data_IF_030830959386
#
_entry.id   IF_030830959386
#
_cell.length_a   1.000
_cell.length_b   1.000
_cell.length_c   1.000
_cell.angle_alpha   90.00
_cell.angle_beta   90.00
_cell.angle_gamma   90.00
#
_symmetry.space_group_name_H-M   'P 1'
#
loop_
_entity.id
_entity.type
_entity.pdbx_description
1 polymer ?
#
# COMPACT_ATOMS: atom_id res chain seq x y z
N UNK A 1 -16.33 -12.86 -5.90
CA UNK A 1 -17.98 -13.58 -6.54
C UNK A 1 -18.32 -12.74 -7.62
N UNK A 2 -18.85 -13.03 -8.78
CA UNK A 2 -19.41 -11.90 -9.91
C UNK A 2 -21.00 -12.25 -9.84
N UNK A 3 -21.14 -10.95 -9.56
CA UNK A 3 -22.71 -10.91 -9.26
C UNK A 3 -23.37 -11.08 -11.13
N UNK A 4 -22.98 -10.89 -12.29
CA UNK A 4 -23.24 -11.05 -13.33
C UNK A 4 -23.70 -12.36 -13.75
N UNK A 5 -22.31 -13.00 -13.72
CA UNK A 5 -22.49 -14.54 -14.20
C UNK A 5 -23.70 -15.34 -13.20
N UNK A 6 -23.38 -14.46 -11.45
CA UNK A 6 -24.96 -15.01 -10.94
C UNK A 6 -25.93 -15.36 -11.58
N UNK A 7 -26.73 -13.78 -11.44
CA UNK A 7 -27.72 -13.93 -12.46
C UNK A 7 -28.07 -14.22 -13.50
N UNK A 8 -26.84 -14.21 -14.71
CA UNK A 8 -26.71 -15.29 -15.56
C UNK A 8 -26.92 -16.61 -15.36
N UNK A 9 -26.90 -17.19 -14.73
CA UNK A 9 -26.91 -18.64 -14.24
C UNK A 9 -28.20 -19.09 -13.22
N UNK A 10 -28.72 -17.67 -13.10
CA UNK A 10 -29.65 -18.02 -12.32
C UNK A 10 -31.32 -17.96 -13.27
N UNK A 11 -30.94 -17.22 -14.23
CA UNK A 11 -31.69 -17.27 -15.22
C UNK A 11 -31.76 -18.21 -16.07
N UNK A 12 -30.69 -18.99 -16.50
CA UNK A 12 -30.35 -20.31 -17.45
C UNK A 12 -30.99 -21.52 -16.18
N UNK A 13 -31.41 -21.31 -14.88
CA UNK A 13 -31.91 -22.28 -13.94
C UNK A 13 -30.53 -23.53 -13.54
N UNK A 14 -29.40 -22.64 -13.98
CA UNK A 14 -27.86 -23.78 -13.31
C UNK A 14 -27.88 -23.26 -12.08
N UNK A 15 -28.32 -24.37 -11.40
CA UNK A 15 -28.04 -24.64 -9.65
C UNK A 15 -27.13 -24.34 -8.92
N UNK A 16 -25.97 -25.11 -9.74
CA UNK A 16 -24.60 -25.62 -9.34
C UNK A 16 -24.10 -24.54 -9.18
N UNK A 17 -23.81 -23.61 -10.37
CA UNK A 17 -23.03 -22.81 -11.07
C UNK A 17 -23.47 -21.54 -10.19
N UNK A 18 -24.53 -21.16 -10.14
CA UNK A 18 -25.54 -20.15 -9.01
C UNK A 18 -24.72 -20.55 -7.88
N UNK A 19 -24.72 -21.37 -7.63
CA UNK A 19 -24.03 -21.41 -5.75
C UNK A 19 -22.45 -21.18 -5.94
N UNK A 20 -21.73 -21.54 -6.90
CA UNK A 20 -20.50 -21.57 -7.25
C UNK A 20 -20.07 -19.67 -7.01
N UNK A 21 -21.26 -19.14 -7.61
CA UNK A 21 -20.93 -17.63 -7.94
C UNK A 21 -21.41 -16.85 -6.53
N UNK A 22 -22.61 -17.13 -5.95
CA UNK A 22 -22.96 -16.96 -4.81
C UNK A 22 -22.41 -17.03 -3.67
N UNK A 23 -21.41 -18.13 -3.52
CA UNK A 23 -21.12 -18.11 -2.14
C UNK A 23 -19.63 -17.56 -1.73
N UNK A 24 -18.29 -16.86 -2.86
CA UNK A 24 -17.67 -16.08 -2.80
C UNK A 24 -18.56 -14.64 -2.66
N UNK A 25 -19.91 -14.42 -2.85
CA UNK A 25 -20.25 -12.96 -2.58
C UNK A 25 -20.99 -13.29 -1.54
N UNK A 26 -21.54 -13.85 -1.20
CA UNK A 26 -22.31 -13.96 0.24
C UNK A 26 -20.82 -13.95 1.30
N UNK A 27 -19.77 -14.04 1.08
CA UNK A 27 -18.64 -14.84 2.16
C UNK A 27 -17.34 -12.96 1.87
N UNK A 28 -17.70 -12.44 0.91
CA UNK A 28 -17.68 -10.86 0.61
C UNK A 28 -18.36 -10.00 1.96
N UNK A 29 -19.43 -10.27 1.53
CA UNK A 29 -20.71 -9.14 2.23
C UNK A 29 -20.14 -9.25 3.81
N UNK A 30 -20.21 -10.96 4.73
CA UNK A 30 -19.82 -11.22 5.27
C UNK A 30 -18.41 -10.46 6.43
N UNK A 31 -17.23 -10.51 5.32
CA UNK A 31 -16.16 -9.94 5.59
C UNK A 31 -16.29 -8.63 5.79
N UNK A 32 -16.99 -8.15 4.42
CA UNK A 32 -17.24 -6.39 5.22
C UNK A 32 -17.88 -6.63 6.43
N UNK A 33 -18.51 -6.85 6.71
CA UNK A 33 -19.30 -6.77 8.13
C UNK A 33 -18.34 -7.34 9.40
N UNK A 34 -17.09 -8.30 9.37
CA UNK A 34 -16.29 -8.54 10.46
C UNK A 34 -15.64 -7.67 10.43
N UNK A 35 -15.19 -6.99 9.13
CA UNK A 35 -13.98 -5.66 9.16
C UNK A 35 -14.93 -4.78 9.68
N UNK A 36 -16.09 -4.31 9.94
CA UNK A 36 -16.43 -3.17 10.39
C UNK A 36 -17.09 -3.44 11.87
N UNK A 37 -17.04 -4.49 12.50
CA UNK A 37 -17.12 -5.06 14.03
C UNK A 37 -16.03 -4.52 15.02
N UNK A 38 -14.58 -5.34 13.84
CA UNK A 38 -13.49 -5.64 14.50
C UNK A 38 -13.27 -3.63 14.75
N UNK A 39 -13.11 -3.21 13.84
CA UNK A 39 -13.41 -1.74 13.90
C UNK A 39 -13.44 -1.19 14.70
N UNK A 40 -15.36 -1.13 15.37
CA UNK A 40 -15.94 -0.66 16.06
C UNK A 40 -15.81 -1.31 17.58
N UNK A 41 -14.76 -2.64 17.52
CA UNK A 41 -14.48 -3.22 19.56
C UNK A 41 -13.29 -2.06 19.18
N UNK A 42 -11.77 -2.51 18.10
CA UNK A 42 -11.08 -2.24 18.39
C UNK A 42 -10.22 -0.80 17.74
N UNK A 43 -11.41 -0.27 17.32
CA UNK A 43 -10.41 1.46 17.12
C UNK A 43 -10.31 2.06 18.25
N UNK A 44 -10.36 2.39 19.56
CA UNK A 44 -9.86 2.94 20.09
C UNK A 44 -8.84 2.34 21.61
N UNK A 45 -8.61 0.97 21.22
CA UNK A 45 -7.67 0.40 21.79
C UNK A 45 -6.30 0.76 21.20
N UNK A 46 -5.37 1.52 22.16
CA UNK A 46 -4.06 1.61 22.43
C UNK A 46 -3.22 0.94 21.55
N UNK A 47 -2.90 -0.50 22.20
CA UNK A 47 -2.01 -1.31 22.00
C UNK A 47 -1.51 -2.26 20.62
N UNK A 48 -2.88 -1.88 19.92
CA UNK A 48 -3.16 -3.04 18.85
C UNK A 48 -4.29 -2.34 18.21
N UNK A 49 -3.65 -1.61 16.61
CA UNK A 49 -4.50 -0.90 15.99
C UNK A 49 -4.98 -1.85 14.87
N UNK A 50 -6.90 -1.62 15.02
CA UNK A 50 -7.72 -2.85 14.52
C UNK A 50 -6.95 -3.03 13.02
N UNK A 51 -6.34 -2.44 12.65
CA UNK A 51 -5.96 -2.64 11.05
C UNK A 51 -4.83 -3.86 10.94
N UNK A 52 -4.27 -3.67 11.84
CA UNK A 52 -3.30 -5.02 12.50
C UNK A 52 -4.22 -6.41 12.57
N UNK A 53 -5.21 -6.32 13.72
CA UNK A 53 -5.89 -7.70 13.73
C UNK A 53 -6.72 -7.76 12.48
N UNK A 54 -7.25 -7.12 11.22
CA UNK A 54 -7.26 -7.32 10.28
C UNK A 54 -6.46 -8.11 9.39
N UNK A 55 -5.23 -7.40 9.20
CA UNK A 55 -3.97 -8.01 8.21
C UNK A 55 -3.67 -9.19 8.94
N UNK A 56 -3.78 -9.65 10.50
CA UNK A 56 -3.50 -10.72 10.80
C UNK A 56 -4.49 -12.25 10.40
N UNK A 57 -5.51 -11.66 10.54
CA UNK A 57 -6.50 -12.62 10.53
C UNK A 57 -6.64 -13.06 8.68
N UNK A 58 -6.12 -12.21 7.80
CA UNK A 58 -6.20 -11.94 6.21
C UNK A 58 -4.75 -12.83 6.06
N UNK A 59 -3.89 -12.72 6.53
CA UNK A 59 -2.35 -13.50 6.56
C UNK A 59 -3.19 -14.91 7.26
N UNK A 60 -3.54 -15.18 8.14
CA UNK A 60 -3.72 -16.84 8.95
C UNK A 60 -4.71 -17.63 7.81
N UNK A 61 -6.21 -16.52 7.11
CA UNK A 61 -6.74 -17.10 6.18
C UNK A 61 -6.28 -17.64 4.80
N UNK A 62 -5.45 -16.93 4.29
CA UNK A 62 -4.45 -16.96 3.25
C UNK A 62 -3.65 -18.23 3.25
N UNK A 63 -3.22 -17.93 4.26
CA UNK A 63 -2.06 -19.38 4.82
C UNK A 63 -2.88 -20.92 4.51
N UNK A 64 -4.26 -20.52 5.32
CA UNK A 64 -5.01 -21.75 5.82
C UNK A 64 -5.25 -22.32 3.83
N UNK A 65 -5.46 -21.34 3.50
CA UNK A 65 -6.23 -21.83 1.69
C UNK A 65 -5.24 -22.62 1.19
N UNK A 66 -4.01 -21.73 1.50
CA UNK A 66 -3.02 -22.45 0.83
C UNK A 66 -2.68 -23.99 0.55
N UNK A 67 -3.27 -24.99 2.23
CA UNK A 67 -3.69 -26.23 2.06
C UNK A 67 -4.45 -26.87 1.45
N UNK A 68 -5.25 -25.62 1.19
CA UNK A 68 -6.75 -26.62 0.14
C UNK A 68 -6.58 -27.48 -0.65
N UNK A 69 -7.23 -28.65 -1.09
CA UNK A 69 -7.33 -29.58 -2.17
C UNK A 69 -7.55 -29.06 -3.28
N UNK A 70 -7.62 -28.86 -4.23
CA UNK A 70 -8.68 -28.23 -5.76
C UNK A 70 -10.00 -28.98 -5.29
N UNK A 71 -10.27 -29.96 -4.82
CA UNK A 71 -11.73 -30.27 -4.68
C UNK A 71 -12.67 -29.22 -3.74
N UNK A 72 -12.00 -28.82 -3.16
CA UNK A 72 -12.30 -27.28 -2.12
C UNK A 72 -12.39 -25.41 -2.59
N UNK A 73 -12.31 -25.84 -4.30
CA UNK A 73 -11.99 -24.88 -4.60
C UNK A 73 -13.47 -23.32 -4.16
N UNK A 74 -14.69 -23.87 -4.09
CA UNK A 74 -15.43 -23.27 -3.85
C UNK A 74 -14.98 -22.16 -2.50
N UNK A 75 -14.91 -23.36 -1.17
CA UNK A 75 -14.34 -22.94 0.05
C UNK A 75 -13.42 -21.95 -0.19
N UNK A 76 -11.94 -22.46 -0.86
CA UNK A 76 -11.03 -21.60 -1.49
C UNK A 76 -11.09 -20.37 -1.20
N UNK A 77 -12.09 -20.18 -2.45
CA UNK A 77 -12.73 -18.74 -3.48
C UNK A 77 -13.98 -18.38 -2.55
N UNK A 78 -14.48 -18.76 -1.51
CA UNK A 78 -15.16 -18.00 -0.52
C UNK A 78 -14.27 -17.04 1.41
N UNK A 79 -13.11 -17.99 1.23
CA UNK A 79 -12.08 -17.50 1.97
C UNK A 79 -11.47 -16.28 1.52
N UNK A 80 -11.35 -16.43 0.32
CA UNK A 80 -10.27 -15.65 -0.38
C UNK A 80 -10.91 -14.22 -0.35
N UNK A 81 -12.26 -14.35 -0.73
CA UNK A 81 -13.44 -13.72 -1.29
C UNK A 81 -13.65 -12.68 -0.12
N UNK A 82 -13.30 -13.61 0.93
CA UNK A 82 -13.71 -12.72 2.86
C UNK A 82 -12.61 -12.08 2.98
N UNK A 83 -11.70 -12.60 2.89
CA UNK A 83 -10.25 -11.61 2.79
C UNK A 83 -10.10 -10.56 2.48
N UNK A 84 -10.71 -10.89 0.94
CA UNK A 84 -10.75 -9.54 0.35
C UNK A 84 -11.88 -8.43 0.79
N UNK A 85 -13.05 -8.85 1.25
CA UNK A 85 -13.55 -7.98 1.37
C UNK A 85 -13.11 -6.96 2.60
N UNK A 86 -12.37 -8.14 3.87
CA UNK A 86 -11.57 -7.01 5.02
C UNK A 86 -10.55 -6.24 4.83
N UNK A 87 -10.17 -6.63 3.94
CA UNK A 87 -8.66 -6.11 3.32
C UNK A 87 -9.03 -4.56 2.40
N UNK A 88 -10.51 -4.71 1.74
CA UNK A 88 -11.39 -3.46 1.40
C UNK A 88 -11.76 -2.48 2.16
N UNK A 89 -11.85 -3.13 3.13
CA UNK A 89 -12.62 -2.37 4.12
C UNK A 89 -11.88 -1.71 4.85
N UNK A 90 -10.72 -2.07 5.39
CA UNK A 90 -9.85 -1.96 6.29
C UNK A 90 -8.70 -1.00 5.71
N UNK A 91 -8.62 -0.86 4.78
CA UNK A 91 -8.11 0.03 3.44
C UNK A 91 -8.75 0.77 2.57
N UNK A 92 -9.69 1.38 3.26
CA UNK A 92 -10.35 2.58 2.10
C UNK A 92 -9.85 4.16 1.83
N UNK A 93 -8.91 4.24 3.19
CA UNK A 93 -8.37 5.32 2.28
C UNK A 93 -6.81 5.61 2.86
N UNK A 94 -6.49 6.27 2.04
CA UNK A 94 -4.62 6.59 1.56
C UNK A 94 -4.63 8.26 1.77
N UNK A 95 -3.75 9.09 2.74
CA UNK A 95 -3.72 10.44 2.17
C UNK A 95 -5.16 11.09 2.67
N UNK A 96 -5.93 10.89 3.45
CA UNK A 96 -6.85 11.42 3.65
C UNK A 96 -8.31 10.79 2.39
N UNK A 97 -8.23 10.55 1.35
CA UNK A 97 -8.91 10.11 0.25
C UNK A 97 -9.04 8.43 0.11
N UNK A 98 -10.52 8.66 -0.17
CA UNK A 98 -11.33 7.75 -0.25
C UNK A 98 -10.91 6.93 -1.54
N UNK A 99 -10.56 5.87 -1.27
CA UNK A 99 -9.66 4.62 -2.82
C UNK A 99 -10.07 3.87 -2.38
N UNK A 100 -10.73 2.92 -3.57
CA UNK A 100 -10.59 1.08 -3.49
C UNK A 100 -9.56 0.60 -3.60
N UNK A 101 -8.84 -0.41 -2.56
CA UNK A 101 -7.56 -0.90 -2.81
C UNK A 101 -7.35 -2.00 -3.49
N UNK A 102 -8.75 -2.66 -3.76
CA UNK A 102 -8.67 -3.94 -5.00
C UNK A 102 -9.41 -3.13 -6.37
N UNK A 103 -10.21 -2.04 -6.45
CA UNK A 103 -11.16 -1.99 -7.38
C UNK A 103 -10.28 -1.16 -8.16
N UNK A 104 -10.07 -1.23 -9.45
CA UNK A 104 -9.49 -0.13 -10.69
C UNK A 104 -10.47 0.75 -11.14
N UNK A 105 -11.63 0.29 -11.56
CA UNK A 105 -12.49 1.09 -12.15
C UNK A 105 -12.73 2.37 -11.33
N UNK A 106 -13.21 1.88 -10.08
CA UNK A 106 -13.70 3.45 -9.07
C UNK A 106 -12.37 4.10 -8.98
N UNK A 107 -11.40 3.63 -8.91
CA UNK A 107 -10.36 4.54 -8.76
C UNK A 107 -9.65 5.78 -10.08
N UNK A 108 -10.20 4.84 -11.12
CA UNK A 108 -9.82 6.03 -12.60
C UNK A 108 -10.69 6.80 -12.41
N UNK A 109 -11.94 6.18 -12.43
CA UNK A 109 -12.96 7.35 -12.64
C UNK A 109 -12.86 8.58 -11.79
N UNK A 110 -12.52 8.59 -10.27
CA UNK A 110 -12.24 9.64 -9.55
C UNK A 110 -10.83 10.00 -10.08
N UNK A 111 -9.72 9.38 -10.80
CA UNK A 111 -8.41 10.45 -11.15
C UNK A 111 -9.19 10.90 -12.39
N UNK A 112 -9.87 10.43 -12.92
CA UNK A 112 -10.64 11.18 -14.12
C UNK A 112 -11.18 12.54 -13.85
N UNK A 113 -11.87 12.54 -12.95
CA UNK A 113 -12.43 13.99 -12.21
C UNK A 113 -11.81 14.63 -11.77
N UNK A 114 -10.90 13.88 -10.82
CA UNK A 114 -10.09 14.83 -10.33
C UNK A 114 -9.01 15.77 -11.38
N UNK A 115 -8.62 14.66 -12.69
CA UNK A 115 -7.63 15.43 -13.67
C UNK A 115 -8.45 16.74 -14.75
N UNK A 116 -9.85 16.24 -14.94
CA UNK A 116 -10.93 17.10 -15.50
C UNK A 116 -10.92 18.42 -14.32
N UNK A 117 -10.93 18.34 -13.67
CA UNK A 117 -11.06 19.50 -12.62
C UNK A 117 -10.10 19.95 -12.57
N UNK A 118 -8.61 20.01 -12.84
CA UNK A 118 -7.34 20.06 -12.71
C UNK A 118 -7.44 20.88 -14.24
N UNK A 119 -7.61 20.27 -15.31
CA UNK A 119 -7.54 21.07 -16.88
C UNK A 119 -8.79 22.23 -16.41
N UNK A 120 -9.79 22.63 -15.47
CA UNK A 120 -10.26 23.98 -15.86
C UNK A 120 -9.84 25.10 -13.87
N UNK A 121 -9.45 24.34 -13.40
CA UNK A 121 -9.14 25.22 -11.68
C UNK A 121 -7.41 25.23 -12.10
N UNK A 122 -6.54 24.84 -13.21
CA UNK A 122 -5.41 25.01 -12.90
C UNK A 122 -4.86 24.55 -11.67
N UNK A 123 -5.44 23.76 -10.05
CA UNK A 123 -4.80 23.81 -9.36
C UNK A 123 -4.04 22.24 -8.81
N UNK A 124 -2.71 22.63 -8.47
CA UNK A 124 -2.18 21.79 -8.57
C UNK A 124 -2.25 20.65 -7.36
N UNK A 125 -3.04 21.14 -6.26
CA UNK A 125 -3.13 20.12 -5.15
C UNK A 125 -4.33 18.94 -5.73
N UNK A 126 -5.31 19.41 -6.67
CA UNK A 126 -6.07 18.66 -7.56
C UNK A 126 -5.50 17.83 -8.38
N UNK A 127 -3.81 18.03 -8.90
CA UNK A 127 -3.45 17.21 -10.13
C UNK A 127 -2.46 16.08 -9.24
N UNK A 128 -2.06 16.08 -7.86
CA UNK A 128 -1.80 15.76 -7.03
C UNK A 128 -2.49 14.18 -6.24
N UNK A 129 -3.80 14.73 -6.42
CA UNK A 129 -4.84 13.90 -5.89
C UNK A 129 -5.12 13.07 -7.24
N UNK A 130 -5.08 13.61 -8.62
CA UNK A 130 -5.11 12.93 -9.37
C UNK A 130 -4.10 11.55 -9.73
N UNK A 131 -3.22 11.93 -9.54
CA UNK A 131 -1.62 11.63 -10.04
C UNK A 131 -1.56 9.84 -8.59
N UNK A 132 -2.05 10.45 -7.60
CA UNK A 132 -2.35 9.25 -6.95
C UNK A 132 -2.72 8.17 -6.74
N UNK A 133 -4.22 8.60 -7.71
CA UNK A 133 -5.37 7.48 -8.36
C UNK A 133 -4.69 6.71 -9.35
N UNK A 134 -3.80 7.52 -10.18
CA UNK A 134 -3.00 6.05 -11.38
C UNK A 134 -1.90 5.85 -10.52
N UNK A 135 -1.02 6.40 -9.94
CA UNK A 135 0.02 5.59 -9.09
C UNK A 135 -0.40 4.14 -8.91
N UNK A 136 -1.79 3.93 -7.97
CA UNK A 136 -2.59 3.02 -7.72
C UNK A 136 -3.13 2.05 -8.37
N UNK A 137 -3.17 2.46 -9.39
CA UNK A 137 -4.10 2.11 -10.88
C UNK A 137 -2.57 1.18 -11.13
N UNK A 138 -1.14 1.64 -11.89
CA UNK A 138 0.04 1.50 -12.12
C UNK A 138 0.40 0.17 -11.33
N UNK A 139 0.49 0.40 -9.54
CA UNK A 139 0.97 -0.54 -9.02
C UNK A 139 -0.17 -1.71 -9.30
N UNK A 140 -1.25 -1.70 -9.02
CA UNK A 140 -1.91 -2.88 -9.20
C UNK A 140 -1.80 -3.70 -10.12
N UNK A 141 -1.83 -3.01 -11.50
CA UNK A 141 -1.20 -3.14 -12.85
C UNK A 141 -0.22 -4.59 -12.63
N UNK A 142 1.18 -4.05 -12.35
CA UNK A 142 2.28 -4.10 -12.12
C UNK A 142 2.11 -5.17 -11.21
N UNK A 143 1.14 -5.51 -9.91
CA UNK A 143 1.53 -6.35 -9.17
C UNK A 143 0.54 -7.61 -10.11
N UNK A 144 -0.74 -6.97 -10.53
CA UNK A 144 -1.28 -8.37 -10.99
C UNK A 144 -0.53 -9.30 -12.43
N UNK A 145 0.36 -8.25 -13.52
CA UNK A 145 1.39 -9.27 -14.23
C UNK A 145 2.28 -10.16 -13.31
N UNK A 146 3.11 -9.68 -12.25
CA UNK A 146 4.06 -10.18 -11.58
C UNK A 146 3.08 -11.28 -10.95
N UNK A 147 2.33 -11.52 -10.44
CA UNK A 147 1.91 -12.61 -9.71
C UNK A 147 1.06 -13.28 -10.68
N UNK A 148 0.56 -13.12 -11.62
CA UNK A 148 0.11 -14.16 -12.73
C UNK A 148 1.41 -14.89 -13.36
N UNK A 149 2.66 -14.24 -13.62
CA UNK A 149 3.54 -15.04 -13.92
C UNK A 149 3.97 -16.02 -13.23
N UNK A 150 3.99 -15.70 -11.29
CA UNK A 150 4.30 -16.58 -10.37
C UNK A 150 3.53 -17.57 -10.22
N UNK A 151 2.24 -17.27 -10.15
CA UNK A 151 0.95 -18.67 -10.71
C UNK A 151 1.54 -19.57 -12.20
N UNK A 152 2.17 -18.79 -13.15
CA UNK A 152 2.35 -20.20 -13.92
C UNK A 152 3.91 -20.85 -13.46
N UNK A 153 4.60 -20.30 -12.37
CA UNK A 153 6.06 -21.05 -12.15
C UNK A 153 5.47 -21.97 -10.34
N UNK A 154 4.66 -21.30 -9.99
CA UNK A 154 4.71 -21.49 -8.21
C UNK A 154 3.26 -22.49 -8.04
N UNK A 155 2.11 -22.11 -9.33
CA UNK A 155 0.96 -22.72 -8.94
C UNK A 155 -0.02 -22.28 -8.19
N UNK A 156 -0.17 -22.57 -7.06
CA UNK A 156 -1.26 -22.49 -5.79
C UNK A 156 -0.45 -22.07 -4.57
N UNK A 157 1.24 -22.52 -4.54
CA UNK A 157 2.27 -22.27 -3.35
C UNK A 157 2.29 -20.41 -4.00
N UNK A 158 1.82 -19.64 -4.74
CA UNK A 158 1.87 -18.36 -5.14
C UNK A 158 1.64 -17.43 -3.98
N UNK A 159 0.29 -18.11 -3.41
CA UNK A 159 -0.22 -17.76 -1.91
C UNK A 159 0.49 -17.24 -1.41
N UNK A 160 1.76 -18.20 -0.84
CA UNK A 160 2.78 -17.90 -0.05
C UNK A 160 3.62 -16.42 0.12
N UNK A 161 4.08 -16.35 -1.61
CA UNK A 161 4.55 -14.69 -1.67
C UNK A 161 3.35 -13.57 -1.21
N UNK A 162 2.40 -13.84 -1.24
CA UNK A 162 1.25 -13.13 -1.25
C UNK A 162 1.56 -12.93 0.80
N UNK A 163 1.80 -13.92 1.29
CA UNK A 163 1.34 -14.01 3.03
C UNK A 163 2.99 -13.33 3.42
N UNK A 164 4.14 -13.92 2.64
CA UNK A 164 5.01 -13.31 2.84
C UNK A 164 5.27 -11.84 2.81
N UNK A 165 4.39 -11.24 1.47
CA UNK A 165 4.15 -9.61 1.53
C UNK A 165 3.42 -8.83 2.79
N UNK A 166 2.54 -9.51 3.12
CA UNK A 166 1.26 -8.98 3.87
C UNK A 166 2.43 -8.81 5.46
N UNK A 167 3.12 -10.28 5.87
CA UNK A 167 4.05 -9.96 6.62
C UNK A 167 4.97 -9.11 6.90
N UNK A 168 5.57 -8.59 6.00
CA UNK A 168 6.32 -7.28 5.78
C UNK A 168 5.32 -6.10 5.97
N UNK A 169 4.40 -5.98 5.68
CA UNK A 169 3.42 -5.06 5.46
C UNK A 169 2.80 -4.95 7.05
N UNK A 170 2.43 -5.82 7.65
CA UNK A 170 2.18 -6.06 9.14
C UNK A 170 3.30 -5.45 10.06
N UNK A 171 4.82 -5.77 9.90
CA UNK A 171 6.08 -5.60 10.42
C UNK A 171 6.36 -4.18 10.54
N UNK A 172 6.40 -3.68 9.04
CA UNK A 172 6.32 -1.74 8.71
C UNK A 172 5.44 -1.45 9.41
N UNK A 173 3.87 -2.08 9.63
CA UNK A 173 2.71 -1.35 10.39
C UNK A 173 3.08 -1.34 11.39
N UNK A 174 3.62 -2.82 12.35
CA UNK A 174 3.97 -2.67 13.79
C UNK A 174 5.00 -1.12 14.16
N UNK A 175 5.76 -1.25 13.13
CA UNK A 175 6.85 -0.11 13.45
C UNK A 175 6.51 1.21 13.77
N UNK A 176 5.70 1.59 12.46
CA UNK A 176 4.77 2.90 12.24
C UNK A 176 3.87 3.54 13.47
N UNK A 177 3.74 2.17 14.12
CA UNK A 177 2.69 2.50 15.32
C UNK A 177 3.63 2.72 16.83
N UNK A 178 4.95 1.92 16.79
CA UNK A 178 5.84 2.32 17.61
C UNK A 178 6.46 3.42 17.80
N UNK A 179 6.60 3.94 16.74
CA UNK A 179 7.50 5.14 16.24
C UNK A 179 6.39 6.41 16.60
N UNK A 180 4.98 6.04 16.27
CA UNK A 180 3.75 6.97 16.89
C UNK A 180 3.99 7.60 18.64
N UNK A 181 4.34 6.23 19.06
CA UNK A 181 3.72 5.93 20.67
C UNK A 181 5.35 6.42 21.19
N UNK A 182 6.42 6.39 20.54
CA UNK A 182 7.92 7.12 21.19
C UNK A 182 7.99 8.09 19.97
N UNK A 183 7.28 9.30 20.16
CA UNK A 183 8.21 10.49 18.71
C UNK A 183 9.22 10.45 19.29
N UNK A 184 10.14 10.28 20.36
CA UNK A 184 11.09 10.94 20.56
C UNK A 184 12.64 10.27 19.84
N UNK A 185 12.32 9.10 19.07
CA UNK A 185 12.95 8.75 18.19
C UNK A 185 13.08 9.19 16.57
N UNK A 186 11.68 9.34 16.36
CA UNK A 186 11.77 10.62 15.03
C UNK A 186 11.86 12.14 15.45
N UNK A 187 12.76 12.49 16.50
CA UNK A 187 12.90 13.86 16.59
C UNK A 187 14.89 13.48 16.79
N UNK A 188 15.02 12.17 17.31
CA UNK A 188 16.34 12.35 17.49
C UNK A 188 17.09 11.96 16.05
N UNK A 189 16.34 11.29 15.27
CA UNK A 189 16.43 11.05 13.48
C UNK A 189 16.41 12.22 13.22
N UNK A 190 15.58 13.26 13.11
CA UNK A 190 15.76 14.36 12.64
C UNK A 190 16.45 15.12 13.19
N UNK A 191 16.94 15.54 14.45
CA UNK A 191 18.48 15.76 14.99
C UNK A 191 19.96 15.03 14.27
N UNK A 192 19.85 14.05 14.13
CA UNK A 192 20.90 14.04 14.38
C UNK A 192 21.25 14.19 12.24
N UNK A 193 20.10 13.79 11.47
CA UNK A 193 20.23 14.45 10.15
C UNK A 193 20.97 15.86 9.87
N UNK A 194 19.89 16.79 10.80
CA UNK A 194 20.36 18.35 10.96
C UNK A 194 22.11 18.68 11.38
N UNK A 195 22.19 17.57 11.96
CA UNK A 195 23.87 17.98 12.75
C UNK A 195 24.96 17.54 11.68
N UNK A 196 24.19 16.43 11.09
CA UNK A 196 25.10 15.52 9.65
C UNK A 196 25.08 16.95 8.76
N UNK A 197 24.20 17.50 8.47
CA UNK A 197 24.31 18.22 7.24
C UNK A 197 24.83 19.85 7.42
N UNK A 198 24.99 20.35 9.01
CA UNK A 198 25.61 21.26 9.44
C UNK A 198 26.93 21.00 9.28
N UNK A 199 27.34 19.69 9.38
CA UNK A 199 28.90 19.08 9.71
C UNK A 199 29.54 19.02 7.72
N UNK A 200 28.41 19.01 7.24
CA UNK A 200 28.99 18.70 5.29
C UNK A 200 29.19 20.16 5.22
N UNK A 201 28.11 21.19 5.38
CA UNK A 201 28.39 22.79 5.34
C UNK A 201 29.76 23.11 5.59
N UNK A 202 30.09 22.86 6.96
CA UNK A 202 31.34 23.21 7.43
C UNK A 202 32.20 22.42 6.77
N UNK A 203 32.20 21.78 6.99
CA UNK A 203 33.35 20.77 5.99
C UNK A 203 33.60 21.59 4.09
N UNK A 204 32.68 21.87 3.83
CA UNK A 204 32.43 22.55 2.41
C UNK A 204 32.90 24.08 2.61
N UNK A 205 32.83 24.49 3.67
CA UNK A 205 32.86 26.47 3.55
C UNK A 205 34.60 26.26 4.11
N UNK A 206 35.06 24.99 4.81
CA UNK A 206 36.64 25.01 5.37
C UNK A 206 37.41 24.18 4.18
N UNK A 207 36.71 23.73 2.77
CA UNK A 207 37.55 23.78 2.18
C UNK A 207 37.69 24.47 1.14
N UNK A 208 36.36 26.03 0.86
CA UNK A 208 36.98 26.64 0.00
C UNK A 208 37.59 27.69 0.55
N UNK A 209 37.74 28.32 1.87
CA UNK A 209 38.92 28.55 2.96
C UNK A 209 39.66 28.31 2.42
N UNK A 210 40.02 27.27 2.28
CA UNK A 210 41.60 26.52 2.25
C UNK A 210 42.23 26.45 0.86
N UNK A 211 40.97 25.95 0.22
CA UNK A 211 40.74 26.61 -1.59
C UNK A 211 41.82 28.20 -1.97
N UNK A 212 40.74 28.79 -1.12
CA UNK A 212 41.55 30.75 -1.18
C UNK A 212 42.74 30.54 -0.92
N UNK A 213 42.64 30.30 0.58
CA UNK A 213 44.05 30.52 0.87
C UNK A 213 45.53 29.71 0.60
N UNK A 214 45.64 28.51 -0.29
CA UNK A 214 46.11 28.32 -1.38
C UNK A 214 46.18 28.39 -2.98
N UNK A 215 44.66 29.65 -3.15
CA UNK A 215 45.29 30.33 -4.35
C UNK A 215 45.99 31.28 -4.38
N UNK A 216 46.21 32.23 -3.50
CA UNK A 216 46.73 33.30 -2.52
C UNK A 216 48.01 33.07 -2.53
N UNK A 217 48.56 31.65 -2.08
CA UNK A 217 49.48 31.97 -2.28
C UNK A 217 50.28 31.14 -3.29
N UNK A 218 49.52 30.78 -4.45
CA UNK A 218 49.93 30.20 -5.32
C UNK A 218 49.77 31.95 -6.88
N UNK A 219 49.55 32.73 -6.51
CA UNK A 219 49.51 33.86 -6.83
C UNK A 219 51.39 34.34 -6.68
N UNK A 220 51.84 34.53 -7.43
CA UNK A 220 53.56 34.72 -7.28
C UNK A 220 53.70 36.58 -7.30
N UNK A 221 54.02 36.74 -6.01
CA UNK A 221 54.73 38.31 -6.05
C UNK A 221 55.37 38.91 -7.13
N UNK A 222 54.33 39.52 -7.83
CA UNK A 222 55.24 40.13 -9.28
C UNK A 222 54.78 41.77 -8.89
N UNK A 223 55.80 42.12 -7.75
CA UNK A 223 55.64 43.58 -7.68
C UNK A 223 57.43 43.39 -6.62
N UNK A 224 58.34 44.20 -7.58
CA UNK A 224 59.60 44.88 -6.94
C UNK A 224 60.51 43.90 -7.80
N UNK A 225 61.02 45.12 -8.84
CA UNK A 225 62.36 45.07 -9.19
C UNK A 225 62.70 45.22 -10.25
N UNK A 226 63.00 47.02 -10.60
CA UNK A 226 63.51 47.70 -11.73
C UNK A 226 62.69 47.75 -13.02
#
# INVERSE_FOLDING_TARGET
>A
GNIVLLSQNICERNWLQSAHYFVPLAAFAIGIIVAEQIRGKYQNVQNIHWRQIVLLLEMILLFLVSFLPQSLDMLANALVSFSCAMQVQTFRKVNGYAFASTMCIGNMRSGMEALSAYIRTHDRNVLGKALRYWEIIFLFAVGAGIGGQFVVLFGAHTIWFSCLLLLVSFCLMFIREEMKEHPEISVEEETIQKDLWDIEKQIKNIGHQVGEDISVMKSPHNKDSQ
#
